data_IF_952196899167
#
_entry.id   IF_952196899167
#
_cell.length_a   1.000
_cell.length_b   1.000
_cell.length_c   1.000
_cell.angle_alpha   90.00
_cell.angle_beta   90.00
_cell.angle_gamma   90.00
#
_symmetry.space_group_name_H-M   'P 1'
#
loop_
_entity.id
_entity.type
_entity.pdbx_description
1 polymer ?
#
# COMPACT_ATOMS: atom_id res chain seq x y z
N UNK A 1 9.89 -6.55 8.31
CA UNK A 1 8.80 -5.62 8.36
C UNK A 1 7.79 -5.94 7.21
N UNK A 2 6.51 -6.60 7.57
CA UNK A 2 5.80 -6.93 6.40
C UNK A 2 5.02 -6.02 5.45
N UNK A 3 5.18 -5.69 4.06
CA UNK A 3 4.30 -4.54 3.87
C UNK A 3 3.70 -5.23 2.71
N UNK A 4 2.26 -5.05 2.71
CA UNK A 4 1.15 -5.45 1.43
C UNK A 4 0.45 -4.08 1.31
N UNK A 5 0.59 -4.00 -0.06
CA UNK A 5 -0.24 -2.95 -0.94
C UNK A 5 -1.63 -3.74 -1.28
N UNK A 6 -2.33 -2.84 -1.11
CA UNK A 6 -3.78 -3.10 -1.87
C UNK A 6 -4.49 -2.45 -2.56
N UNK A 7 -4.73 -2.80 -4.25
CA UNK A 7 -5.03 -1.85 -5.36
C UNK A 7 -5.15 -2.89 -6.40
N UNK A 8 -6.19 -1.90 -6.96
CA UNK A 8 -6.45 -2.54 -8.42
C UNK A 8 -5.82 -1.64 -9.24
N UNK A 9 -6.04 -2.70 -10.56
CA UNK A 9 -5.35 -2.26 -11.99
C UNK A 9 -5.28 -0.65 -12.64
N UNK A 10 -4.86 0.44 -13.15
CA UNK A 10 -5.27 1.51 -13.65
C UNK A 10 -5.77 2.42 -12.27
N UNK A 11 -5.28 2.31 -11.34
CA UNK A 11 -5.56 3.00 -10.25
C UNK A 11 -3.96 3.45 -10.02
N UNK A 12 -4.31 5.89 -10.08
CA UNK A 12 -3.03 5.93 -9.91
C UNK A 12 -2.51 6.34 -9.05
N UNK A 13 -3.38 6.11 -8.28
CA UNK A 13 -2.95 6.71 -6.91
C UNK A 13 -1.96 4.81 -5.47
N UNK A 14 -2.37 4.07 -6.72
CA UNK A 14 -1.92 2.90 -6.20
C UNK A 14 -0.67 2.58 -6.88
N UNK A 15 -0.40 3.15 -8.13
CA UNK A 15 1.02 3.03 -8.88
C UNK A 15 2.06 3.86 -8.23
N UNK A 16 1.15 5.13 -7.52
CA UNK A 16 1.96 6.13 -7.09
C UNK A 16 2.71 5.25 -5.86
N UNK A 17 2.04 4.75 -4.92
CA UNK A 17 2.48 4.27 -3.59
C UNK A 17 3.26 3.15 -3.81
N UNK A 18 3.03 2.83 -5.25
CA UNK A 18 3.93 0.94 -5.43
C UNK A 18 5.68 1.71 -5.74
N UNK A 19 5.32 2.89 -6.35
CA UNK A 19 6.69 3.32 -7.29
C UNK A 19 8.08 3.78 -5.81
N UNK A 20 6.84 4.47 -4.47
CA UNK A 20 7.11 5.35 -3.92
C UNK A 20 7.75 4.05 -3.01
N UNK A 21 7.75 3.07 -2.59
CA UNK A 21 8.24 1.41 -2.08
C UNK A 21 9.24 1.51 -3.07
N UNK A 22 9.11 1.08 -4.21
CA UNK A 22 10.60 0.69 -5.05
C UNK A 22 11.56 1.44 -4.74
N UNK A 23 11.02 2.70 -4.73
CA UNK A 23 12.06 4.06 -5.01
C UNK A 23 13.01 4.05 -3.48
N UNK A 24 12.36 3.78 -2.19
CA UNK A 24 12.92 3.42 -1.11
C UNK A 24 13.63 1.89 -0.68
N UNK A 25 13.38 1.50 -1.25
CA UNK A 25 13.84 -0.06 -1.69
C UNK A 25 13.15 -0.57 -0.36
N UNK A 26 12.07 -0.85 0.08
CA UNK A 26 10.92 -1.12 0.37
C UNK A 26 10.48 -2.33 -0.07
N UNK A 27 10.52 -3.80 0.10
CA UNK A 27 9.76 -5.15 0.17
C UNK A 27 8.57 -5.10 0.00
N UNK A 28 7.93 -5.40 -0.85
CA UNK A 28 6.44 -5.12 -0.93
C UNK A 28 5.44 -6.27 -1.51
N UNK A 29 4.26 -6.49 -1.32
CA UNK A 29 3.54 -8.07 -1.84
C UNK A 29 2.33 -6.74 -2.53
N UNK A 30 2.19 -6.54 -3.72
CA UNK A 30 0.84 -5.70 -4.41
C UNK A 30 -0.20 -7.21 -4.49
N UNK A 31 -1.54 -6.49 -3.78
CA UNK A 31 -2.85 -7.70 -3.89
C UNK A 31 -4.00 -7.09 -4.71
N UNK A 32 -4.03 -7.19 -5.87
CA UNK A 32 -5.16 -6.31 -6.69
C UNK A 32 -6.10 -7.35 -7.37
N UNK A 33 -6.58 -8.70 -5.96
CA UNK A 33 -7.79 -9.62 -6.08
C UNK A 33 -8.67 -8.72 -5.41
N UNK A 34 -9.93 -8.55 -6.22
CA UNK A 34 -11.03 -7.68 -5.44
C UNK A 34 -11.68 -8.67 -4.23
N UNK A 35 -11.57 -9.91 -4.80
CA UNK A 35 -12.10 -10.67 -3.59
C UNK A 35 -11.79 -10.14 -2.15
N UNK A 36 -10.41 -10.30 -2.13
CA UNK A 36 -9.68 -10.08 -1.08
C UNK A 36 -10.07 -9.06 -0.37
N UNK A 37 -9.42 -8.21 -1.25
CA UNK A 37 -10.05 -6.58 -0.73
C UNK A 37 -10.90 -6.07 -0.54
N UNK A 38 -12.45 -7.00 -0.82
CA UNK A 38 -13.65 -7.09 -0.41
C UNK A 38 -13.52 -7.70 1.44
N UNK A 39 -13.11 -9.18 1.34
CA UNK A 39 -12.90 -9.45 2.02
C UNK A 39 -11.94 -9.16 4.05
N UNK A 40 -11.03 -7.92 3.22
CA UNK A 40 -10.55 -7.18 4.38
C UNK A 40 -11.21 -5.92 4.74
N UNK A 41 -12.26 -5.95 4.01
CA UNK A 41 -13.14 -4.48 4.49
C UNK A 41 -12.25 -3.66 4.47
N UNK A 42 -11.73 -3.18 3.54
CA UNK A 42 -11.40 -1.99 3.20
C UNK A 42 -11.94 -0.35 2.88
N UNK A 43 -12.43 0.45 3.33
CA UNK A 43 -12.84 1.31 3.46
C UNK A 43 -12.69 2.19 1.85
N UNK A 44 -11.56 2.07 1.51
CA UNK A 44 -11.32 3.04 0.57
C UNK A 44 -9.75 1.55 -0.05
N UNK A 45 -9.80 2.19 -1.59
CA UNK A 45 -8.34 1.73 -2.70
C UNK A 45 -8.03 2.97 -2.71
N UNK A 46 -6.73 2.87 -2.57
CA UNK A 46 -5.51 1.85 -1.95
C UNK A 46 -5.27 1.81 -0.80
N UNK A 47 -4.83 1.02 -0.34
CA UNK A 47 -4.60 0.49 1.21
C UNK A 47 -2.82 0.21 1.20
N UNK A 48 -3.09 0.32 2.23
CA UNK A 48 -1.11 -0.45 2.32
C UNK A 48 -1.76 -0.84 3.60
N UNK A 49 -0.84 -2.21 3.95
CA UNK A 49 -0.66 -2.86 4.99
C UNK A 49 0.85 -3.05 5.79
N UNK A 50 1.12 -2.36 7.17
CA UNK A 50 2.39 -3.05 7.71
C UNK A 50 2.39 -3.28 9.12
N UNK A 51 2.61 -4.73 8.91
CA UNK A 51 2.34 -5.76 10.40
C UNK A 51 0.91 -5.59 11.06
N UNK A 52 -0.08 -5.36 10.20
CA UNK A 52 -1.41 -5.69 10.63
C UNK A 52 -2.22 -4.22 10.72
N UNK A 53 -1.27 -3.47 10.46
CA UNK A 53 -1.52 -2.13 10.78
C UNK A 53 -2.47 -1.88 9.27
N UNK A 54 -3.16 -1.05 9.06
CA UNK A 54 -3.66 -0.30 7.81
C UNK A 54 -3.69 0.91 7.61
N UNK A 55 -2.92 0.92 6.54
CA UNK A 55 -2.41 3.19 6.30
C UNK A 55 -3.26 3.39 4.84
N UNK A 56 -4.48 3.94 4.44
CA UNK A 56 -4.92 4.49 3.42
C UNK A 56 -4.29 5.54 3.10
N UNK A 57 -4.62 6.25 1.92
CA UNK A 57 -3.90 6.86 1.29
C UNK A 57 -2.56 8.34 1.72
N UNK A 58 -3.67 8.78 2.65
CA UNK A 58 -2.83 9.91 3.34
C UNK A 58 -1.95 9.24 4.14
N UNK A 59 -2.49 8.47 5.01
CA UNK A 59 -1.78 7.52 5.80
C UNK A 59 -0.48 6.84 5.72
N UNK A 60 -0.52 6.34 4.44
CA UNK A 60 0.43 5.56 3.58
C UNK A 60 1.60 6.55 3.45
N UNK A 61 1.50 7.38 2.49
CA UNK A 61 2.17 8.83 2.21
C UNK A 61 2.71 9.43 3.63
N UNK A 62 2.26 9.60 4.55
CA UNK A 62 2.76 9.84 5.86
C UNK A 62 4.11 8.89 6.11
N UNK A 63 3.57 7.44 6.63
CA UNK A 63 3.97 6.27 6.95
C UNK A 63 5.55 6.18 5.75
N UNK A 64 5.25 6.39 4.73
CA UNK A 64 6.25 6.48 3.72
C UNK A 64 7.30 7.49 3.94
N UNK A 65 7.23 8.71 4.38
CA UNK A 65 7.95 9.95 4.13
C UNK A 65 8.86 9.98 5.97
N UNK A 66 8.04 8.84 6.65
CA UNK A 66 8.53 9.12 7.93
C UNK A 66 9.82 7.43 7.68
N UNK A 67 9.71 6.44 6.94
CA UNK A 67 10.06 5.26 6.77
C UNK A 67 11.04 5.29 5.72
N UNK A 68 11.52 6.49 4.89
CA UNK A 68 12.64 6.42 4.09
C UNK A 68 14.13 5.46 4.46
N UNK A 69 14.63 4.75 3.36
CA UNK A 69 15.49 3.71 3.29
C UNK A 69 16.62 4.15 2.61
N UNK A 70 17.40 4.77 2.97
CA UNK A 70 18.74 5.37 1.98
C UNK A 70 19.71 4.22 1.95
#
# INVERSE_FOLDING_TARGET
MKVTLYGVDGCHRCQFISEMLKKRGLEYTKISDVDLIVEKDLDSITAMEVDGEIFYETAALAWLAKHKKE
#
